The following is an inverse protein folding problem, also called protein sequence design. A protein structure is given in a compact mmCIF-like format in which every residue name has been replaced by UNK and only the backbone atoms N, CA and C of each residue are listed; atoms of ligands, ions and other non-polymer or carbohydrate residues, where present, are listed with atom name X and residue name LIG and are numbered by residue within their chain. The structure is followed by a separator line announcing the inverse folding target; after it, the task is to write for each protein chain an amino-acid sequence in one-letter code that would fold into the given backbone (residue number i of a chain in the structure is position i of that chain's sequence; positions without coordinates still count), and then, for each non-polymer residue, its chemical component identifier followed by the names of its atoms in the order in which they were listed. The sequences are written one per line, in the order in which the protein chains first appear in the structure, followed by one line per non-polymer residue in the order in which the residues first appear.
data_IF_117503165043
#
_entry.id   IF_117503165043
#
_cell.length_a   1.000
_cell.length_b   1.000
_cell.length_c   1.000
_cell.angle_alpha   90.00
_cell.angle_beta   90.00
_cell.angle_gamma   90.00
#
_symmetry.space_group_name_H-M   'P 1'
#
loop_
_entity.id
_entity.type
_entity.pdbx_description
1 polymer ?
#
# COMPACT_ATOMS: atom_id res chain seq x y z
N UNK A 1 27.33 2.17 -0.09
CA UNK A 1 27.09 3.10 0.95
C UNK A 1 25.88 3.24 1.22
N UNK A 2 25.10 3.43 2.28
CA UNK A 2 23.39 3.77 2.36
C UNK A 2 23.01 4.62 2.82
N UNK A 3 23.21 5.72 1.91
CA UNK A 3 22.35 6.68 1.98
C UNK A 3 21.37 7.51 2.85
N UNK A 4 21.38 8.45 3.49
CA UNK A 4 20.91 8.98 4.22
C UNK A 4 19.30 8.89 3.94
N UNK A 5 19.11 8.93 3.20
CA UNK A 5 17.41 9.64 2.02
C UNK A 5 17.90 8.14 0.97
N UNK A 6 16.58 7.68 0.33
CA UNK A 6 16.09 6.58 -0.52
C UNK A 6 15.38 6.82 -1.30
N UNK A 7 15.33 6.83 -2.35
CA UNK A 7 14.08 7.10 -3.11
C UNK A 7 13.63 6.16 -3.89
N UNK A 8 12.20 5.76 -4.43
CA UNK A 8 11.98 4.49 -5.20
C UNK A 8 10.75 4.51 -5.56
N UNK A 9 10.45 4.44 -6.85
CA UNK A 9 9.65 4.43 -7.33
C UNK A 9 9.06 3.15 -7.92
N UNK A 10 7.75 2.04 -7.93
CA UNK A 10 6.97 1.36 -7.58
C UNK A 10 5.95 0.90 -9.01
N UNK A 11 5.85 -0.33 -9.55
CA UNK A 11 4.65 -0.27 -10.62
C UNK A 11 4.36 -1.82 -10.39
N UNK A 12 3.20 -2.06 -9.99
CA UNK A 12 2.92 -3.35 -9.65
C UNK A 12 2.18 -4.25 -9.99
N UNK A 13 2.08 -4.60 -11.55
CA UNK A 13 0.72 -5.26 -12.13
C UNK A 13 0.34 -6.63 -11.49
N UNK A 14 0.70 -6.80 -10.35
CA UNK A 14 0.08 -8.13 -9.70
C UNK A 14 -0.39 -7.56 -7.94
N UNK A 15 -0.99 -7.98 -7.33
CA UNK A 15 -1.14 -8.03 -5.82
C UNK A 15 0.12 -8.47 -5.37
N UNK A 16 0.48 -7.61 -4.40
CA UNK A 16 2.03 -7.97 -3.79
C UNK A 16 2.33 -8.08 -2.58
N UNK A 17 1.60 -9.40 -1.86
CA UNK A 17 1.51 -9.03 -0.50
C UNK A 17 3.04 -9.66 0.66
N UNK A 18 3.05 -8.45 1.10
CA UNK A 18 4.44 -8.29 1.46
C UNK A 18 4.60 -9.16 3.25
N UNK A 19 5.03 -8.80 4.05
CA UNK A 19 5.24 -9.84 5.23
C UNK A 19 5.05 -8.61 6.24
N UNK A 20 4.70 -8.42 7.14
CA UNK A 20 4.34 -7.85 8.78
C UNK A 20 5.96 -7.91 9.38
N UNK A 21 6.36 -6.60 8.95
CA UNK A 21 7.67 -6.62 9.82
C UNK A 21 8.08 -5.23 9.91
N UNK A 22 8.92 -5.19 11.17
CA UNK A 22 9.53 -3.47 11.72
C UNK A 22 10.33 -3.08 10.23
N UNK A 23 10.14 -1.98 9.91
CA UNK A 23 11.61 -1.51 9.49
C UNK A 23 12.69 -0.39 10.79
N UNK A 24 13.70 -0.92 10.49
CA UNK A 24 14.82 -0.09 10.99
C UNK A 24 14.85 1.60 10.42
N UNK A 25 14.14 1.71 9.38
CA UNK A 25 14.06 3.09 8.64
C UNK A 25 12.65 3.69 8.67
N UNK A 26 11.96 5.25 8.92
CA UNK A 26 11.17 5.70 8.67
C UNK A 26 11.06 5.44 7.20
N UNK A 27 10.05 5.23 6.65
CA UNK A 27 9.26 5.17 5.32
C UNK A 27 8.22 6.46 5.17
N UNK A 28 8.57 6.94 4.11
CA UNK A 28 6.98 7.31 3.28
C UNK A 28 6.60 6.77 2.50
N UNK A 29 5.40 6.77 2.24
CA UNK A 29 4.53 5.69 1.50
C UNK A 29 3.40 6.50 0.88
N UNK A 30 3.82 6.89 -0.88
CA UNK A 30 2.74 7.74 -1.83
C UNK A 30 2.33 6.92 -2.80
N UNK A 31 0.57 6.28 -2.87
CA UNK A 31 0.13 5.65 -4.10
C UNK A 31 -0.48 6.06 -5.13
N UNK A 32 0.42 6.79 -6.54
CA UNK A 32 0.30 7.24 -7.04
C UNK A 32 -1.00 7.20 -8.32
N UNK A 33 -0.89 5.41 -8.22
CA UNK A 33 -1.88 5.10 -8.99
C UNK A 33 -2.52 3.77 -8.80
N UNK A 34 -3.84 3.32 -8.62
CA UNK A 34 -4.58 2.73 -8.06
C UNK A 34 -4.86 2.62 -6.74
N UNK A 35 -4.33 1.65 -5.83
CA UNK A 35 -4.24 1.49 -4.31
C UNK A 35 -3.80 0.31 -3.67
N UNK A 36 -3.67 0.73 -2.56
CA UNK A 36 -2.36 -0.32 -1.45
C UNK A 36 -3.30 -0.31 -0.15
N UNK A 37 -2.90 -1.21 0.49
CA UNK A 37 -3.51 -1.67 1.78
C UNK A 37 -2.25 -1.86 2.78
N UNK A 38 -2.22 -1.18 3.77
CA UNK A 38 -1.64 -1.05 4.85
C UNK A 38 -2.00 -1.20 6.08
N UNK A 39 -1.30 -2.79 6.86
CA UNK A 39 -1.50 -3.02 8.18
C UNK A 39 -0.66 -2.45 9.08
N UNK A 40 -1.52 -1.70 9.86
CA UNK A 40 -1.00 -0.70 11.09
C UNK A 40 -1.66 -1.32 12.72
N UNK A 41 -0.79 -1.84 13.09
CA UNK A 41 -1.63 -3.07 14.18
C UNK A 41 -2.66 -3.35 14.03
N UNK A 42 -3.96 -3.29 14.48
CA UNK A 42 -5.13 -4.55 14.19
C UNK A 42 -5.82 -3.47 13.09
N UNK A 43 -5.03 -2.20 12.40
CA UNK A 43 -5.74 -1.58 11.46
C UNK A 43 -5.80 -1.86 10.16
N UNK A 44 -6.97 -2.50 9.24
CA UNK A 44 -6.50 -2.26 7.55
C UNK A 44 -6.59 -1.15 6.89
N UNK A 45 -6.04 -0.35 6.71
CA UNK A 45 -6.02 1.16 5.83
C UNK A 45 -6.22 0.97 4.64
N UNK A 46 -6.94 1.53 3.89
CA UNK A 46 -7.08 1.95 2.26
C UNK A 46 -6.08 3.18 2.21
N UNK A 47 -4.89 2.62 1.16
CA UNK A 47 -4.12 4.38 0.07
C UNK A 47 -4.44 4.24 -1.13
N UNK A 48 -5.58 5.49 -1.33
CA UNK A 48 -5.91 5.71 -3.35
C UNK A 48 -5.01 6.33 -3.69
N UNK A 49 -4.57 6.91 -5.03
CA UNK A 49 -4.17 7.49 -5.57
C UNK A 49 -4.32 9.01 -4.79
N UNK A 50 -3.16 9.65 -4.49
CA UNK A 50 -2.80 11.02 -4.01
C UNK A 50 -2.58 10.69 -2.50
N UNK A 51 -2.70 9.53 -1.89
CA UNK A 51 -2.56 9.07 -0.19
C UNK A 51 -0.78 9.38 0.00
N UNK A 52 -0.43 9.94 0.76
CA UNK A 52 0.53 9.77 1.33
C UNK A 52 0.78 9.33 2.92
N UNK A 53 1.20 8.19 3.61
CA UNK A 53 1.31 7.65 4.37
C UNK A 53 2.84 7.51 5.17
N UNK A 54 3.34 8.24 6.55
CA UNK A 54 4.56 8.09 7.00
C UNK A 54 4.21 7.11 7.73
N UNK A 55 5.48 5.86 7.77
CA UNK A 55 5.74 5.11 8.46
C UNK A 55 7.07 5.25 9.83
N UNK A 56 6.99 5.21 10.96
CA UNK A 56 8.02 5.89 11.71
C UNK A 56 9.04 4.76 11.99
N UNK A 57 10.33 4.46 11.99
CA UNK A 57 11.36 4.06 12.34
C UNK A 57 10.83 3.04 13.71
N UNK A 58 10.86 1.72 13.37
CA UNK A 58 10.08 0.74 13.89
C UNK A 58 8.77 0.31 13.73
N UNK A 59 8.10 0.56 13.29
CA UNK A 59 6.38 0.31 13.09
C UNK A 59 6.92 -0.52 12.61
N UNK A 60 5.60 -1.61 13.11
CA UNK A 60 5.15 -2.99 12.62
C UNK A 60 4.50 -2.68 11.72
N UNK A 61 4.62 -3.27 10.43
CA UNK A 61 3.35 -2.71 9.06
C UNK A 61 3.52 -3.85 8.09
N UNK A 62 2.79 -3.91 7.34
CA UNK A 62 2.69 -4.70 6.27
C UNK A 62 1.94 -3.79 4.94
N UNK A 63 2.82 -3.21 4.12
CA UNK A 63 2.68 -2.76 2.81
C UNK A 63 1.77 -4.14 1.73
N UNK A 64 1.04 -3.64 1.20
CA UNK A 64 0.23 -4.41 -0.03
C UNK A 64 -0.02 -3.92 -1.19
N UNK A 65 0.30 -3.62 -2.35
CA UNK A 65 0.14 -3.03 -3.37
C UNK A 65 -0.71 -3.93 -3.96
N UNK A 66 -2.19 -3.62 -4.50
CA UNK A 66 -3.00 -3.99 -5.08
C UNK A 66 -2.58 -4.24 -6.67
N UNK A 67 -3.15 -4.72 -7.25
CA UNK A 67 -3.09 -5.26 -8.59
C UNK A 67 -3.37 -4.03 -9.82
N UNK A 68 -2.29 -3.46 -10.37
CA UNK A 68 -2.21 -2.40 -10.85
C UNK A 68 -1.66 -0.79 -10.14
N UNK A 69 -1.51 -1.42 -8.85
CA UNK A 69 -0.83 0.01 -8.02
C UNK A 69 0.68 0.58 -8.53
N UNK A 70 0.43 1.69 -8.59
CA UNK A 70 1.99 2.62 -8.28
C UNK A 70 2.29 3.18 -7.46
N UNK A 71 3.29 3.41 -6.88
CA UNK A 71 3.63 3.72 -5.57
C UNK A 71 5.25 4.38 -5.61
N UNK A 72 5.08 5.40 -4.61
CA UNK A 72 7.17 5.56 -4.37
C UNK A 72 7.31 5.57 -2.81
N UNK A 73 8.13 4.71 -2.69
CA UNK A 73 8.67 4.83 -1.24
C UNK A 73 9.92 5.67 -0.96
N UNK A 74 9.71 6.56 -0.29
CA UNK A 74 11.15 7.56 0.29
C UNK A 74 11.20 6.78 1.42
N UNK A 75 12.82 6.09 1.68
CA UNK A 75 13.38 5.44 3.32
C UNK A 75 14.29 6.60 3.97
N UNK A 76 13.82 6.81 4.95
CA UNK A 76 14.92 7.99 6.23
C UNK A 76 15.50 6.70 6.88
N UNK A 77 16.64 7.28 6.83
CA UNK A 77 18.14 7.30 8.70
C UNK A 77 17.76 7.60 9.13
N UNK A 78 17.53 6.77 10.56
CA UNK A 78 17.57 7.53 12.07
C UNK A 78 17.93 8.68 12.39
N UNK A 79 19.28 9.07 11.45
CA UNK A 79 20.34 10.27 11.59
C UNK A 79 19.47 11.12 10.96
N UNK A 80 18.08 11.39 10.20
CA UNK A 80 17.60 12.14 9.44
C UNK A 80 16.41 12.31 10.33
N UNK A 81 16.67 14.12 10.46
CA UNK A 81 15.38 14.25 11.70
C UNK A 81 14.11 13.95 10.63
N UNK A 82 13.16 13.29 11.48
CA UNK A 82 11.86 12.86 10.45
C UNK A 82 10.42 12.83 11.85
N UNK A 83 9.66 12.98 11.37
CA UNK A 83 8.31 12.41 12.05
C UNK A 83 8.81 11.59 13.04
N UNK A 84 8.03 11.59 13.95
CA UNK A 84 8.24 10.83 15.38
C UNK A 84 7.13 9.85 15.46
N UNK A 85 6.00 10.25 15.01
CA UNK A 85 4.35 9.54 14.93
C UNK A 85 4.31 9.33 13.26
N UNK A 86 3.41 7.92 13.45
CA UNK A 86 3.27 7.44 12.22
C UNK A 86 1.42 7.85 11.90
N UNK A 87 1.24 8.13 10.55
CA UNK A 87 -0.09 8.77 10.21
C UNK A 87 0.07 9.04 8.81
N UNK A 88 -1.68 9.41 8.18
CA UNK A 88 -1.53 10.33 7.04
C UNK A 88 -0.92 11.82 7.13
N UNK A 89 0.46 12.07 5.76
CA UNK A 89 0.95 12.95 5.93
C UNK A 89 0.32 13.81 4.73
N UNK A 90 -0.32 14.84 5.26
CA UNK A 90 -0.26 16.39 4.38
C UNK A 90 0.96 16.80 3.50
N UNK A 91 0.90 16.44 2.06
CA UNK A 91 2.56 17.02 1.53
C UNK A 91 2.36 18.83 0.90
N UNK A 92 3.03 19.06 1.29
CA UNK A 92 2.90 20.46 0.37
C UNK A 92 3.32 20.48 -1.04
N UNK A 93 2.82 21.19 -1.98
CA UNK A 93 2.96 21.29 -3.49
C UNK A 93 4.04 21.07 -3.41
N UNK A 94 5.14 21.77 -2.82
CA UNK A 94 6.90 21.35 -3.25
C UNK A 94 7.01 19.73 -3.40
N UNK A 95 6.90 19.30 -1.79
CA UNK A 95 7.02 17.91 -1.49
C UNK A 95 6.63 16.87 -2.82
N UNK A 96 5.21 17.55 -3.05
CA UNK A 96 4.75 16.39 -4.25
C UNK A 96 5.46 16.39 -5.94
N UNK A 97 5.90 17.91 -5.98
CA UNK A 97 6.68 18.24 -7.56
C UNK A 97 8.01 17.61 -7.41
N UNK A 98 8.64 17.23 -5.87
CA UNK A 98 9.66 17.09 -5.67
C UNK A 98 9.81 15.07 -5.97
N UNK A 99 8.89 14.42 -5.76
CA UNK A 99 8.76 13.08 -5.37
C UNK A 99 8.23 12.72 -7.05
N UNK A 100 7.63 13.30 -7.61
CA UNK A 100 6.94 13.65 -9.07
C UNK A 100 8.48 13.47 -10.33
N UNK A 101 9.38 14.35 -9.77
CA UNK A 101 10.53 14.92 -10.22
C UNK A 101 11.59 13.54 -9.90
N UNK A 102 11.53 13.02 -8.76
CA UNK A 102 12.80 11.81 -8.64
C UNK A 102 11.80 10.03 -9.12
N UNK A 103 9.97 10.23 -9.34
CA UNK A 103 9.96 9.47 -10.42
C UNK A 103 10.37 8.95 -11.78
N UNK A 104 10.77 10.53 -12.26
CA UNK A 104 10.60 10.89 -13.58
C UNK A 104 12.19 11.26 -13.82
N UNK A 105 13.19 10.46 -12.66
CA UNK A 105 14.71 10.82 -12.97
C UNK A 105 15.08 9.61 -13.19
N UNK A 106 16.05 10.77 -14.94
CA UNK A 106 16.64 9.44 -16.01
C UNK A 106 18.07 9.86 -16.20
N UNK A 107 18.63 10.59 -14.98
CA UNK A 107 19.97 10.89 -14.95
C UNK A 107 20.77 9.64 -14.11
N UNK A 108 22.07 9.55 -13.44
CA UNK A 108 23.31 8.96 -12.50
C UNK A 108 22.43 9.69 -11.48
N UNK A 109 22.37 8.49 -10.35
CA UNK A 109 21.78 8.97 -9.25
C UNK A 109 22.88 9.15 -8.20
N UNK A 110 23.38 10.78 -8.49
CA UNK A 110 24.77 11.22 -7.31
C UNK A 110 24.21 11.82 -6.83
N UNK A 111 24.62 11.34 -5.13
CA UNK A 111 24.05 12.01 -4.00
C UNK A 111 24.78 13.20 -3.66
N UNK A 112 25.59 13.21 -4.24
CA UNK A 112 26.70 14.94 -4.03
C UNK A 112 25.75 15.79 -5.23
N UNK A 113 25.33 15.35 -6.17
CA UNK A 113 24.88 16.28 -7.46
C UNK A 113 23.41 16.70 -7.38
N UNK A 114 22.68 16.89 -8.30
CA UNK A 114 21.67 17.23 -8.17
C UNK A 114 20.48 16.90 -7.86
N UNK A 115 20.57 14.93 -8.11
CA UNK A 115 19.62 13.97 -7.04
C UNK A 115 19.43 13.67 -5.54
N UNK A 116 21.07 13.92 -5.07
CA UNK A 116 20.66 14.09 -3.51
C UNK A 116 20.42 15.38 -3.49
N UNK A 117 20.61 16.50 -3.65
CA UNK A 117 20.12 17.58 -2.96
C UNK A 117 18.88 17.70 -3.44
N UNK A 118 17.74 16.90 -4.37
CA UNK A 118 16.38 17.20 -4.29
C UNK A 118 16.10 16.34 -2.95
N UNK A 119 16.75 14.89 -3.20
CA UNK A 119 16.41 14.40 -1.72
C UNK A 119 16.69 14.96 -0.25
N UNK A 120 17.63 15.79 0.01
CA UNK A 120 17.90 16.64 1.17
C UNK A 120 16.39 17.91 1.18
N UNK A 121 16.33 18.18 0.17
CA UNK A 121 15.04 19.41 0.12
C UNK A 121 13.99 18.28 0.74
N UNK A 122 13.94 17.16 0.27
CA UNK A 122 12.44 16.34 0.52
C UNK A 122 12.51 16.01 1.77
N UNK A 123 13.94 15.11 2.25
CA UNK A 123 13.70 15.05 4.08
C UNK A 123 13.33 16.56 4.65
N UNK A 124 13.84 18.03 4.17
CA UNK A 124 13.45 18.98 4.77
C UNK A 124 11.58 19.36 4.58
N UNK A 125 11.19 19.37 3.54
CA UNK A 125 10.06 19.07 3.36
C UNK A 125 8.98 18.11 4.06
N UNK A 126 9.56 16.95 4.67
CA UNK A 126 8.77 16.07 5.63
C UNK A 126 8.69 16.43 6.70
N UNK A 127 9.57 17.24 7.23
CA UNK A 127 9.62 17.91 8.55
C UNK A 127 8.42 18.71 8.76
N UNK A 128 8.46 19.72 8.12
CA UNK A 128 7.37 20.49 7.69
C UNK A 128 5.78 20.37 7.27
N UNK A 129 6.00 18.66 7.03
CA UNK A 129 4.90 18.11 6.57
C UNK A 129 3.86 17.81 8.06
N UNK A 130 2.50 17.91 7.91
CA UNK A 130 1.12 17.92 9.28
C UNK A 130 1.26 16.27 9.43
N UNK A 131 1.24 15.88 10.24
CA UNK A 131 1.16 13.88 10.28
C UNK A 131 -0.28 14.28 11.07
N UNK A 132 -1.66 13.98 10.17
CA UNK A 132 -2.50 13.53 10.88
C UNK A 132 -3.37 12.22 11.31
N UNK A 133 -3.33 12.10 12.50
CA UNK A 133 -3.55 10.44 12.68
C UNK A 133 -4.88 10.05 12.40
N UNK A 134 -5.78 10.76 11.46
CA UNK A 134 -7.01 10.69 10.49
C UNK A 134 -6.81 10.68 9.25
N UNK A 135 -7.23 9.68 8.08
CA UNK A 135 -7.65 9.76 6.89
C UNK A 135 -9.09 10.48 6.70
N UNK A 136 -9.17 10.39 5.89
CA UNK A 136 -10.67 10.46 5.02
C UNK A 136 -11.52 9.34 6.04
N UNK A 137 -12.55 10.05 6.63
CA UNK A 137 -13.19 8.69 7.47
C UNK A 137 -14.14 8.55 6.60
N UNK A 138 -14.79 9.32 5.66
CA UNK A 138 -15.81 8.19 5.24
C UNK A 138 -15.51 6.96 4.17
N UNK A 139 -14.23 7.40 3.56
CA UNK A 139 -13.67 6.38 2.44
C UNK A 139 -12.99 5.26 3.28
N UNK A 140 -12.53 5.66 4.41
CA UNK A 140 -12.59 4.12 5.06
C UNK A 140 -13.31 3.01 5.98
N UNK A 141 -14.66 4.33 6.19
CA UNK A 141 -15.21 3.40 6.42
C UNK A 141 -16.19 2.83 5.10
N UNK A 142 -16.24 3.37 4.11
CA UNK A 142 -16.74 2.48 3.26
C UNK A 142 -15.60 0.87 3.02
N UNK A 143 -14.70 1.26 2.57
CA UNK A 143 -13.52 0.69 2.72
C UNK A 143 -14.06 -0.79 3.51
N UNK A 144 -13.91 -0.23 5.12
CA UNK A 144 -14.19 -1.27 6.30
C UNK A 144 -15.50 -2.07 6.02
N UNK A 145 -16.62 -1.53 5.38
CA UNK A 145 -17.55 -2.15 5.28
C UNK A 145 -17.70 -3.13 3.86
N UNK A 146 -17.13 -2.58 2.73
CA UNK A 146 -16.88 -3.41 2.01
C UNK A 146 -15.62 -4.53 2.21
N UNK A 147 -15.07 -4.54 2.98
CA UNK A 147 -13.99 -5.66 3.77
C UNK A 147 -14.45 -6.34 4.54
N UNK A 148 -15.61 -6.33 5.19
CA UNK A 148 -16.04 -7.11 6.02
C UNK A 148 -17.72 -7.64 4.99
N UNK A 149 -17.66 -7.30 3.84
CA UNK A 149 -18.63 -8.14 3.34
C UNK A 149 -20.36 -7.46 3.98
N UNK A 150 -20.64 -6.23 4.47
CA UNK A 150 -21.93 -6.13 4.78
C UNK A 150 -22.57 -5.79 3.65
N UNK A 151 -23.96 -5.69 4.02
CA UNK A 151 -25.55 -5.43 3.30
C UNK A 151 -25.02 -4.42 2.52
N UNK A 152 -25.25 -4.10 1.17
CA UNK A 152 -25.11 -2.85 0.37
C UNK A 152 -23.85 -1.91 0.79
N UNK A 153 -23.12 -2.77 1.15
CA UNK A 153 -21.31 -2.31 0.83
C UNK A 153 -20.89 -1.89 -0.44
N UNK A 154 -21.03 -2.74 -1.42
CA UNK A 154 -20.50 -2.54 -2.74
C UNK A 154 -21.38 -1.08 -2.94
N UNK A 155 -22.62 -1.30 -3.36
CA UNK A 155 -23.32 0.08 -3.29
C UNK A 155 -22.75 1.60 -2.57
N UNK A 156 -22.78 1.33 -1.14
CA UNK A 156 -21.59 2.67 -0.77
C UNK A 156 -20.20 2.66 -1.01
N UNK A 157 -19.51 1.66 -1.38
CA UNK A 157 -18.45 1.86 -2.06
C UNK A 157 -18.21 2.77 -3.02
N UNK A 158 -19.27 2.53 -4.20
CA UNK A 158 -19.47 3.14 -5.74
C UNK A 158 -19.65 4.76 -5.40
N UNK A 159 -20.57 4.51 -4.46
CA UNK A 159 -21.16 6.31 -3.96
C UNK A 159 -19.96 6.87 -3.79
N UNK A 160 -19.73 6.72 -2.56
CA UNK A 160 -18.11 6.85 -2.13
C UNK A 160 -16.85 7.83 -3.17
N UNK A 161 -16.84 6.54 -3.88
CA UNK A 161 -15.65 6.99 -4.84
C UNK A 161 -16.06 8.29 -6.03
N UNK A 162 -17.31 7.71 -6.38
CA UNK A 162 -17.99 9.25 -7.44
C UNK A 162 -17.85 10.36 -6.51
N UNK A 163 -18.85 10.39 -5.72
CA UNK A 163 -18.33 11.68 -4.79
C UNK A 163 -17.13 12.41 -4.51
N UNK A 164 -15.95 11.54 -4.64
CA UNK A 164 -14.61 11.88 -5.16
C UNK A 164 -13.90 12.16 -6.10
N UNK A 165 -14.68 11.92 -7.38
CA UNK A 165 -14.34 11.70 -8.62
C UNK A 165 -13.11 10.50 -8.75
N UNK A 166 -13.22 9.55 -8.10
CA UNK A 166 -12.50 8.75 -8.25
C UNK A 166 -12.92 7.42 -9.26
N UNK A 167 -12.40 8.02 -10.50
CA UNK A 167 -12.51 7.18 -11.52
C UNK A 167 -11.80 5.36 -11.69
N UNK A 168 -11.20 4.98 -10.66
CA UNK A 168 -10.11 3.75 -11.32
C UNK A 168 -10.23 2.09 -11.19
N UNK A 169 -10.75 1.57 -12.15
CA UNK A 169 -11.41 0.37 -12.22
C UNK A 169 -10.87 -0.61 -11.51
N UNK A 170 -9.32 -0.27 -11.20
CA UNK A 170 -8.78 -0.87 -9.68
C UNK A 170 -9.45 -0.89 -8.57
N UNK A 171 -10.21 -0.41 -8.23
CA UNK A 171 -11.15 -0.12 -6.89
C UNK A 171 -12.76 -0.15 -7.12
N UNK A 172 -13.42 -0.78 -8.45
CA UNK A 172 -14.23 -1.72 -8.60
C UNK A 172 -14.67 -2.55 -7.22
N UNK A 173 -15.87 -2.27 -6.69
CA UNK A 173 -16.06 -2.78 -5.33
C UNK A 173 -15.65 -4.65 -5.73
N UNK A 174 -15.67 -5.02 -6.85
CA UNK A 174 -15.49 -6.68 -6.90
C UNK A 174 -13.83 -6.86 -7.05
N UNK A 175 -13.61 -5.94 -7.99
CA UNK A 175 -12.09 -6.13 -7.81
C UNK A 175 -11.11 -5.80 -6.59
N UNK A 176 -11.56 -5.18 -5.71
CA UNK A 176 -10.71 -4.70 -4.68
C UNK A 176 -11.57 -5.82 -3.37
N UNK A 177 -13.20 -6.27 -3.78
CA UNK A 177 -13.35 -7.71 -2.99
C UNK A 177 -12.51 -9.05 -2.75
N UNK A 178 -12.65 -9.21 -4.55
CA UNK A 178 -11.82 -10.12 -4.75
C UNK A 178 -10.11 -10.55 -4.30
N UNK A 179 -9.29 -9.12 -4.46
CA UNK A 179 -8.16 -8.91 -3.61
C UNK A 179 -8.06 -9.12 -2.42
N UNK A 180 -8.58 -8.35 -1.62
CA UNK A 180 -9.28 -8.57 0.17
C UNK A 180 -9.02 -10.36 0.02
N UNK A 181 -10.40 -10.33 -0.46
CA UNK A 181 -10.74 -12.11 0.14
C UNK A 181 -9.08 -13.39 -0.18
N UNK A 182 -8.45 -12.62 -1.46
CA UNK A 182 -7.72 -13.90 -1.55
C UNK A 182 -6.16 -13.37 -0.79
N UNK A 183 -5.60 -11.78 -0.61
CA UNK A 183 -4.92 -11.36 0.62
C UNK A 183 -5.66 -12.24 1.77
N UNK A 184 -6.55 -12.56 2.47
CA UNK A 184 -7.02 -12.95 3.25
C UNK A 184 -6.58 -14.67 3.24
N UNK A 185 -7.03 -15.48 2.08
CA UNK A 185 -6.31 -16.14 1.81
C UNK A 185 -4.96 -17.02 1.93
N UNK A 186 -4.43 -16.03 1.17
CA UNK A 186 -2.80 -15.99 1.88
C UNK A 186 -2.13 -15.74 2.82
N UNK A 187 -3.09 -15.31 3.63
CA UNK A 187 -2.23 -14.99 5.17
C UNK A 187 -2.65 -16.47 5.69
N UNK A 188 -3.68 -16.77 5.21
CA UNK A 188 -4.16 -18.36 6.31
C UNK A 188 -2.97 -19.60 5.51
N UNK A 189 -3.04 -19.28 4.30
CA UNK A 189 -2.11 -20.45 3.43
C UNK A 189 -0.86 -20.52 4.28
N UNK A 190 -0.29 -18.95 4.28
CA UNK A 190 1.26 -18.70 5.00
C UNK A 190 1.64 -19.32 6.53
N UNK A 191 0.29 -19.68 7.26
CA UNK A 191 -0.01 -19.29 8.60
C UNK A 191 0.03 -20.98 8.84
N UNK A 192 0.05 -21.60 7.84
CA UNK A 192 -0.16 -23.19 7.77
C UNK A 192 -1.54 -23.96 7.16
N UNK A 193 -2.12 -23.22 7.31
CA UNK A 193 -3.57 -23.51 6.72
C UNK A 193 -3.51 -24.14 5.48
N UNK A 194 -4.34 -25.48 5.41
CA UNK A 194 -4.74 -26.31 3.76
C UNK A 194 -6.24 -25.60 2.86
N UNK A 195 -5.47 -25.04 1.44
CA UNK A 195 -6.40 -25.22 0.34
C UNK A 195 -7.45 -25.06 1.14
N UNK A 196 -8.36 -26.60 1.35
CA UNK A 196 -9.46 -26.95 1.59
C UNK A 196 -10.24 -26.16 2.55
N UNK A 197 -9.31 -25.82 3.65
CA UNK A 197 -9.79 -24.95 4.89
C UNK A 197 -9.90 -23.41 4.48
N UNK A 198 -9.55 -23.19 3.63
CA UNK A 198 -9.14 -21.46 3.00
C UNK A 198 -10.61 -21.33 1.90
N UNK A 199 -10.24 -22.42 1.16
CA UNK A 199 -12.13 -22.63 0.52
C UNK A 199 -13.03 -22.21 1.41
N UNK A 200 -13.32 -22.97 2.56
CA UNK A 200 -14.41 -23.61 3.03
C UNK A 200 -14.66 -22.26 4.21
N UNK A 201 -12.94 -21.28 4.26
CA UNK A 201 -13.59 -20.32 5.47
C UNK A 201 -13.76 -18.53 4.96
N UNK A 202 -13.07 -18.94 3.55
CA UNK A 202 -13.14 -17.67 2.36
C UNK A 202 -14.68 -17.77 1.41
N UNK A 203 -15.10 -18.75 1.59
CA UNK A 203 -16.35 -19.12 0.34
C UNK A 203 -16.01 -19.00 -1.01
N UNK A 204 -14.66 -19.35 -1.30
CA UNK A 204 -14.33 -20.33 -2.62
C UNK A 204 -15.54 -21.02 -2.58
N UNK A 205 -15.63 -21.85 -3.95
CA UNK A 205 -16.10 -22.83 -4.05
C UNK A 205 -15.54 -24.14 -4.47
N UNK A 206 -14.43 -23.83 -4.51
CA UNK A 206 -13.57 -24.93 -4.53
C UNK A 206 -12.17 -24.67 -4.73
N UNK A 207 -10.84 -25.91 -4.37
CA UNK A 207 -9.75 -25.36 -4.52
C UNK A 207 -9.24 -24.65 -6.37
N UNK A 208 -9.87 -25.19 -6.92
CA UNK A 208 -9.74 -24.60 -8.22
C UNK A 208 -9.69 -23.87 -8.69
N UNK A 209 -11.20 -22.70 -7.62
CA UNK A 209 -11.65 -21.14 -7.70
C UNK A 209 -10.55 -19.88 -7.31
N UNK A 210 -9.92 -20.78 -5.75
CA UNK A 210 -8.88 -20.38 -5.21
C UNK A 210 -7.74 -20.10 -6.01
N UNK A 211 -7.41 -21.53 -7.10
CA UNK A 211 -6.14 -21.33 -7.86
C UNK A 211 -6.04 -20.37 -8.83
N UNK A 212 -7.59 -20.75 -9.46
CA UNK A 212 -7.64 -19.17 -10.64
C UNK A 212 -7.72 -17.75 -10.08
N UNK A 213 -8.22 -17.32 -8.44
CA UNK A 213 -7.79 -16.07 -8.39
C UNK A 213 -5.82 -16.01 -7.33
N UNK A 214 -5.38 -16.73 -7.06
CA UNK A 214 -3.64 -16.50 -7.15
C UNK A 214 -3.55 -16.80 -8.84
N UNK A 215 -3.57 -17.19 -9.41
CA UNK A 215 -3.02 -16.85 -10.99
C UNK A 215 -3.46 -15.75 -11.75
N UNK A 216 -5.04 -15.35 -11.32
CA UNK A 216 -5.12 -13.64 -11.61
C UNK A 216 -4.93 -12.53 -11.25
N UNK A 217 -4.05 -12.79 -9.71
CA UNK A 217 -4.29 -11.24 -9.18
C UNK A 217 -2.75 -11.68 -8.49
N UNK A 218 -2.08 -12.69 -7.88
CA UNK A 218 -0.77 -12.76 -7.75
C UNK A 218 0.15 -13.13 -8.78
N UNK A 219 -0.52 -13.75 -9.94
CA UNK A 219 0.37 -14.56 -11.24
C UNK A 219 0.84 -15.42 -10.80
N UNK A 220 0.80 -16.50 -9.83
CA UNK A 220 1.29 -17.45 -8.68
C UNK A 220 1.11 -18.09 -8.56
N UNK A 221 0.86 -19.93 -9.06
CA UNK A 221 0.19 -20.95 -8.60
C UNK A 221 0.01 -21.41 -7.25
N UNK A 222 -0.77 -21.85 -6.52
CA UNK A 222 -1.55 -22.06 -5.66
C UNK A 222 -0.47 -22.94 -4.13
N UNK A 223 0.36 -23.56 -4.90
CA UNK A 223 1.16 -24.67 -4.67
C UNK A 223 2.46 -23.22 -4.10
N UNK A 224 2.69 -22.71 -5.16
CA UNK A 224 3.87 -21.34 -4.65
C UNK A 224 3.48 -20.73 -3.79
N UNK A 225 2.09 -20.34 -4.06
CA UNK A 225 1.77 -19.63 -2.62
C UNK A 225 1.71 -20.25 -1.53
N UNK A 226 1.31 -21.51 -1.35
CA UNK A 226 1.19 -22.67 0.12
C UNK A 226 2.57 -22.40 0.64
N UNK A 227 4.05 -22.99 -0.27
CA UNK A 227 5.51 -23.04 -0.07
C UNK A 227 6.05 -21.66 0.05
N UNK A 228 5.33 -20.49 -0.16
CA UNK A 228 5.96 -19.27 0.26
C UNK A 228 5.80 -18.94 1.64
N UNK A 229 6.66 -19.93 2.73
CA UNK A 229 6.75 -19.40 4.36
C UNK A 229 7.95 -18.27 4.62
#
# INVERSE_FOLDING_TARGET
MHHAIEYQHFSTPCLQVGPRKRSPLGQLLRVTRGAALLRLGSHELLLTAGSHFWLCADALAAFTPLAGCQHDRLTCSVRVAQPAQAGWLQPTPLMDALLDSQANWSRPRDWQEAYGHRLRVIGDELQACAILAQADQPLQGAWRALAGQSEGSAAAWQTCLAERGIEDPALAADALGAQWQLLQGVRLLRSGSKPVQVVAKLGYRDEQDLAQACQRWLGLTLEAVASAQ
#
